data_IF_932864810579
#
_entry.id   IF_932864810579
#
_cell.length_a   1.000
_cell.length_b   1.000
_cell.length_c   1.000
_cell.angle_alpha   90.00
_cell.angle_beta   90.00
_cell.angle_gamma   90.00
#
_symmetry.space_group_name_H-M   'P 1'
#
loop_
_entity.id
_entity.type
_entity.pdbx_description
1 polymer ?
#
# COMPACT_ATOMS: atom_id res chain seq x y z
N UNK A 1 11.57 -10.28 -28.68
CA UNK A 1 12.16 -8.91 -28.49
C UNK A 1 11.87 -8.72 -27.01
N UNK A 2 12.81 -8.85 -26.68
CA UNK A 2 12.89 -8.10 -24.80
C UNK A 2 13.33 -6.96 -24.89
N UNK A 3 12.55 -5.71 -24.54
CA UNK A 3 12.45 -4.36 -24.25
C UNK A 3 13.45 -4.97 -22.60
N UNK A 4 14.80 -4.23 -22.35
CA UNK A 4 15.16 -4.04 -20.87
C UNK A 4 15.20 -2.61 -21.10
N UNK A 5 14.13 -2.78 -20.17
CA UNK A 5 13.46 -1.34 -19.67
C UNK A 5 14.49 -1.44 -18.21
N UNK A 6 15.38 -0.61 -18.80
CA UNK A 6 16.66 0.19 -17.75
C UNK A 6 15.50 1.07 -16.73
N UNK A 7 14.76 0.58 -15.56
CA UNK A 7 14.03 1.19 -15.20
C UNK A 7 14.40 2.28 -14.49
N UNK A 8 13.91 3.43 -15.48
CA UNK A 8 13.90 4.97 -15.14
C UNK A 8 13.53 5.92 -13.47
N UNK A 9 13.80 4.83 -12.62
CA UNK A 9 13.35 5.39 -11.14
C UNK A 9 13.86 6.72 -10.68
N UNK A 10 14.86 7.13 -11.32
CA UNK A 10 15.82 8.25 -11.56
C UNK A 10 14.82 9.47 -11.81
N UNK A 11 13.82 9.20 -12.68
CA UNK A 11 12.88 10.12 -13.54
C UNK A 11 11.80 10.32 -12.29
N UNK A 12 11.43 9.28 -11.49
CA UNK A 12 10.24 9.69 -10.38
C UNK A 12 10.33 10.06 -9.66
N UNK A 13 11.74 10.44 -8.84
CA UNK A 13 12.36 10.92 -7.49
C UNK A 13 12.06 10.15 -6.77
N UNK A 14 12.32 8.82 -6.78
CA UNK A 14 12.48 8.46 -5.84
C UNK A 14 13.81 8.23 -4.44
N UNK A 15 13.34 8.11 -3.64
CA UNK A 15 15.13 8.08 -2.69
C UNK A 15 15.67 6.36 -3.24
N UNK A 16 16.80 6.50 -3.65
CA UNK A 16 17.72 5.16 -4.00
C UNK A 16 18.61 5.14 -3.71
N UNK A 17 19.66 4.29 -3.50
CA UNK A 17 20.45 3.52 -2.79
C UNK A 17 21.39 2.93 -3.94
N UNK A 18 22.34 2.73 -3.69
CA UNK A 18 23.28 1.51 -4.97
C UNK A 18 22.44 0.28 -5.22
N UNK A 19 21.41 -0.17 -4.89
CA UNK A 19 20.65 -1.42 -4.42
C UNK A 19 19.18 -1.07 -5.09
N UNK A 20 18.43 0.20 -5.17
CA UNK A 20 17.58 0.39 -5.32
C UNK A 20 16.70 1.52 -4.91
N UNK A 21 15.12 1.40 -5.10
CA UNK A 21 14.39 2.34 -4.18
C UNK A 21 14.37 1.98 -2.79
N UNK A 22 14.75 3.13 -2.13
CA UNK A 22 14.80 2.89 0.02
C UNK A 22 13.39 3.32 0.20
N UNK A 23 12.77 2.41 0.81
CA UNK A 23 11.40 2.18 1.65
C UNK A 23 11.91 2.65 3.17
N UNK A 24 11.45 3.26 3.85
CA UNK A 24 10.81 3.41 5.40
C UNK A 24 9.82 2.59 5.62
N UNK A 25 9.30 2.55 5.27
CA UNK A 25 7.85 1.62 5.88
C UNK A 25 7.69 0.49 4.79
N UNK A 26 7.26 -0.74 5.44
CA UNK A 26 6.77 -1.92 4.11
C UNK A 26 5.53 -1.37 3.22
N UNK A 27 4.84 -0.34 3.83
CA UNK A 27 3.37 -0.28 2.97
C UNK A 27 3.91 0.65 1.21
N UNK A 28 4.76 1.73 1.62
CA UNK A 28 5.31 2.26 0.87
C UNK A 28 5.68 1.65 -0.60
N UNK A 29 7.19 0.42 -0.59
CA UNK A 29 6.92 -0.46 -1.10
C UNK A 29 5.77 -1.01 -2.21
N UNK A 30 4.95 -1.20 -1.35
CA UNK A 30 3.67 -1.67 -1.89
C UNK A 30 2.55 -1.42 -2.42
N UNK A 31 2.61 0.01 -2.22
CA UNK A 31 1.88 1.20 -3.18
C UNK A 31 2.45 1.54 -4.46
N UNK A 32 4.06 1.49 -4.35
CA UNK A 32 4.64 1.40 -5.61
C UNK A 32 4.75 0.51 -6.80
N UNK A 33 4.51 -0.68 -5.94
CA UNK A 33 4.71 -2.03 -6.53
C UNK A 33 3.34 -1.98 -6.61
N UNK A 34 2.45 -1.40 -6.73
CA UNK A 34 0.95 -1.87 -7.63
C UNK A 34 0.55 -0.62 -8.88
N UNK A 35 1.20 0.68 -8.48
CA UNK A 35 1.36 1.19 -9.40
C UNK A 35 2.36 1.35 -11.11
N UNK A 36 3.03 0.88 -10.51
CA UNK A 36 4.17 0.22 -11.66
C UNK A 36 3.66 -1.09 -12.29
N UNK A 37 2.74 -1.73 -11.44
CA UNK A 37 2.10 -2.87 -12.00
C UNK A 37 1.08 -2.53 -13.18
N UNK A 38 0.43 -1.43 -12.58
CA UNK A 38 -0.75 -0.60 -13.36
C UNK A 38 -0.53 -0.20 -14.70
N UNK A 39 0.42 0.33 -14.56
CA UNK A 39 1.58 1.03 -15.17
C UNK A 39 2.25 0.03 -16.82
N UNK A 40 2.59 -1.11 -16.28
CA UNK A 40 3.07 -2.58 -16.88
C UNK A 40 2.06 -3.11 -17.85
N UNK A 41 0.90 -3.30 -16.82
CA UNK A 41 0.11 -3.76 -17.47
C UNK A 41 -1.11 -2.96 -18.45
N UNK A 42 -0.08 -1.00 -18.92
CA UNK A 42 -0.99 -0.73 -19.60
C UNK A 42 -2.28 -0.10 -19.71
N UNK A 43 -2.86 -0.19 -18.39
CA UNK A 43 -3.72 0.79 -17.79
C UNK A 43 -3.03 2.22 -17.81
N UNK A 44 -2.86 2.87 -17.94
CA UNK A 44 -2.19 4.52 -18.05
C UNK A 44 -0.94 4.36 -18.24
N UNK A 45 -0.88 5.49 -19.53
CA UNK A 45 1.35 5.94 -19.94
C UNK A 45 1.27 6.33 -18.45
N UNK A 46 2.88 6.02 -18.33
CA UNK A 46 3.71 6.97 -17.45
C UNK A 46 3.51 8.34 -17.45
N UNK A 47 3.35 9.08 -19.07
CA UNK A 47 3.36 10.29 -18.37
C UNK A 47 2.43 11.20 -17.74
N UNK A 48 1.29 10.27 -17.80
CA UNK A 48 0.06 10.87 -17.12
C UNK A 48 0.05 10.45 -15.80
N UNK A 49 0.58 9.95 -15.52
CA UNK A 49 0.86 9.91 -13.50
C UNK A 49 2.02 11.09 -13.49
N UNK A 50 3.48 10.85 -13.91
CA UNK A 50 4.03 11.96 -13.93
C UNK A 50 3.45 13.41 -13.67
N UNK A 51 2.33 13.95 -14.37
CA UNK A 51 2.05 15.23 -14.58
C UNK A 51 0.54 14.93 -13.42
N UNK A 52 0.23 14.03 -13.00
CA UNK A 52 -0.89 13.95 -11.72
C UNK A 52 0.35 13.81 -10.52
N UNK A 53 1.41 13.24 -10.21
CA UNK A 53 1.87 13.75 -9.20
C UNK A 53 2.43 15.21 -9.10
N UNK A 54 3.12 15.57 -10.04
CA UNK A 54 3.33 17.03 -9.73
C UNK A 54 2.56 17.74 -9.70
N UNK A 55 1.63 17.62 -9.81
CA UNK A 55 0.34 18.45 -9.50
C UNK A 55 0.17 18.57 -8.05
N UNK A 56 0.07 17.24 -7.64
CA UNK A 56 -0.31 16.69 -6.00
C UNK A 56 0.64 17.14 -5.54
N UNK A 57 1.94 16.88 -5.86
CA UNK A 57 3.34 17.78 -4.96
C UNK A 57 3.22 19.70 -4.69
N UNK A 58 2.97 20.12 -5.78
CA UNK A 58 2.07 21.50 -5.89
C UNK A 58 1.43 22.11 -5.22
N UNK A 59 0.40 20.88 -4.73
CA UNK A 59 -1.19 21.69 -3.87
C UNK A 59 -1.02 21.01 -2.88
N UNK A 60 -0.42 20.03 -2.52
CA UNK A 60 -0.05 19.92 -1.50
C UNK A 60 1.26 19.75 -0.34
N UNK A 61 1.93 20.92 -0.13
CA UNK A 61 3.29 20.96 0.52
C UNK A 61 3.37 20.60 1.85
N UNK A 62 4.80 20.03 2.25
CA UNK A 62 4.95 19.90 3.74
C UNK A 62 3.63 20.59 4.64
N UNK A 63 3.28 19.53 5.60
CA UNK A 63 3.06 19.95 7.08
C UNK A 63 4.17 21.33 8.22
N UNK A 64 3.25 21.66 8.69
CA UNK A 64 4.49 21.35 10.31
C UNK A 64 4.39 20.05 11.18
N UNK A 65 6.30 20.29 10.91
CA UNK A 65 6.80 18.86 12.01
C UNK A 65 6.48 17.80 10.76
N UNK A 66 5.82 17.98 9.46
CA UNK A 66 5.63 16.48 8.72
C UNK A 66 7.26 16.33 8.36
N UNK A 67 7.70 14.61 8.05
CA UNK A 67 9.25 14.52 7.48
C UNK A 67 8.88 14.95 5.94
N UNK A 68 9.99 14.82 5.26
CA UNK A 68 9.89 14.59 3.42
C UNK A 68 9.62 13.67 3.01
N UNK A 69 9.62 12.39 3.53
CA UNK A 69 9.65 11.24 3.33
C UNK A 69 7.71 11.06 3.49
N UNK A 70 7.98 11.66 4.64
CA UNK A 70 6.08 11.07 5.28
C UNK A 70 5.60 12.50 4.28
N UNK A 71 5.87 13.28 3.69
CA UNK A 71 4.87 14.51 2.93
C UNK A 71 4.89 13.84 1.74
N UNK A 72 6.16 13.10 1.45
CA UNK A 72 6.62 12.59 -0.03
C UNK A 72 5.77 11.42 -0.82
N UNK A 73 5.34 10.36 0.44
CA UNK A 73 4.16 9.51 0.46
C UNK A 73 2.96 9.69 0.45
N UNK A 74 2.63 11.00 0.93
CA UNK A 74 1.36 11.13 1.54
C UNK A 74 0.48 11.76 -0.08
N UNK A 75 1.87 12.67 -0.99
CA UNK A 75 1.24 12.96 -1.85
C UNK A 75 1.35 11.98 -2.66
N UNK A 76 2.10 11.19 -3.08
CA UNK A 76 2.07 10.03 -3.82
C UNK A 76 1.01 8.76 -3.65
N UNK A 77 0.83 8.76 -2.75
CA UNK A 77 -1.06 7.74 -2.25
C UNK A 77 -1.79 9.18 -2.59
N UNK A 78 -1.79 10.35 -2.56
CA UNK A 78 -3.18 11.16 -3.21
C UNK A 78 -3.22 10.99 -4.51
N UNK A 79 -2.31 11.31 -5.16
CA UNK A 79 -1.87 11.34 -6.64
C UNK A 79 -2.18 10.09 -6.88
N UNK A 80 -2.08 8.76 -6.31
CA UNK A 80 -2.03 7.36 -6.85
C UNK A 80 -3.94 6.99 -6.77
N UNK A 81 -4.55 7.48 -5.57
CA UNK A 81 -5.83 7.97 -5.41
C UNK A 81 -6.59 8.43 -6.38
N UNK A 82 -6.37 9.88 -7.26
CA UNK A 82 -6.53 10.02 -8.06
C UNK A 82 -6.62 9.46 -9.79
N UNK A 83 -5.52 8.73 -9.80
CA UNK A 83 -5.10 8.16 -10.90
C UNK A 83 -6.28 6.78 -10.87
N UNK A 84 -6.07 6.05 -10.06
CA UNK A 84 -7.43 5.24 -10.13
C UNK A 84 -8.51 5.22 -10.08
N UNK A 85 -8.80 7.15 -9.54
CA UNK A 85 -10.13 7.27 -9.51
C UNK A 85 -10.75 7.44 -10.80
N UNK A 86 -10.20 8.43 -11.54
CA UNK A 86 -10.60 8.63 -12.84
C UNK A 86 -10.11 8.00 -13.54
N UNK A 87 -9.54 6.55 -13.79
CA UNK A 87 -9.62 5.54 -15.01
C UNK A 87 -10.97 4.65 -14.23
N UNK A 88 -11.70 4.82 -13.23
CA UNK A 88 -12.86 3.83 -13.04
C UNK A 88 -12.36 2.80 -12.24
N UNK A 89 -11.40 2.57 -11.95
CA UNK A 89 -11.33 1.26 -11.20
C UNK A 89 -11.51 0.90 -9.67
N UNK A 90 -11.93 1.67 -9.36
CA UNK A 90 -12.37 2.26 -7.67
C UNK A 90 -12.96 3.76 -7.48
N UNK A 91 -14.12 3.36 -6.89
CA UNK A 91 -14.58 4.77 -6.55
C UNK A 91 -13.65 5.42 -4.95
N UNK A 92 -13.70 6.59 -5.27
CA UNK A 92 -13.43 7.42 -3.58
C UNK A 92 -14.24 7.32 -2.41
N UNK A 93 -15.56 6.49 -2.77
CA UNK A 93 -16.42 6.38 -1.65
C UNK A 93 -16.00 4.92 -1.66
N UNK A 94 -15.51 3.78 -2.31
CA UNK A 94 -15.10 2.38 -1.97
C UNK A 94 -13.63 2.64 -1.21
N UNK A 95 -12.73 3.25 -1.64
CA UNK A 95 -11.72 3.78 -0.56
C UNK A 95 -11.74 4.06 0.79
N UNK A 96 -12.35 5.21 1.00
CA UNK A 96 -12.60 5.48 2.05
C UNK A 96 -13.65 4.30 2.90
N UNK A 97 -14.32 3.53 2.42
CA UNK A 97 -15.25 2.51 3.04
C UNK A 97 -14.07 1.40 3.40
N UNK A 98 -13.75 0.82 2.37
CA UNK A 98 -12.42 0.28 2.91
C UNK A 98 -11.37 0.76 3.93
N UNK A 99 -11.25 1.62 3.55
CA UNK A 99 -10.52 2.40 5.45
C UNK A 99 -10.90 2.39 6.43
N UNK A 100 -12.37 2.91 6.91
CA UNK A 100 -13.17 2.46 7.88
C UNK A 100 -13.24 1.01 7.96
N UNK A 101 -13.34 -0.06 6.94
CA UNK A 101 -13.60 -1.46 7.43
C UNK A 101 -12.16 -1.85 8.07
N UNK A 102 -11.42 -1.69 7.47
CA UNK A 102 -9.67 -1.60 7.96
C UNK A 102 -9.45 -0.83 9.32
N UNK A 103 -10.05 0.06 9.59
CA UNK A 103 -10.17 0.75 10.91
C UNK A 103 -11.18 -0.17 11.94
N UNK A 104 -12.17 -0.22 11.24
CA UNK A 104 -12.93 -1.03 12.34
C UNK A 104 -12.16 -2.91 12.49
N UNK A 105 -12.04 -3.17 11.52
CA UNK A 105 -11.70 -4.68 11.67
C UNK A 105 -10.34 -4.56 12.79
N UNK A 106 -9.13 -3.30 13.04
CA UNK A 106 -8.22 -3.62 13.90
C UNK A 106 -8.81 -3.05 15.57
N UNK A 107 -9.82 -2.34 15.34
CA UNK A 107 -10.58 -2.07 16.63
C UNK A 107 -11.34 -3.30 17.68
N UNK A 108 -11.65 -3.89 16.84
CA UNK A 108 -12.37 -5.39 16.92
C UNK A 108 -11.37 -6.36 17.40
N UNK A 109 -10.22 -6.20 16.71
CA UNK A 109 -8.90 -7.06 16.92
C UNK A 109 -8.51 -7.19 17.91
N UNK A 110 -8.58 -8.21 18.92
CA UNK A 110 -8.23 -8.66 20.42
C UNK A 110 -6.49 -8.56 20.26
N UNK A 111 -6.08 -8.12 21.02
CA UNK A 111 -4.83 -8.03 21.20
C UNK A 111 -4.05 -9.09 21.54
N UNK A 112 -2.75 -9.46 20.49
CA UNK A 112 -2.37 -10.53 20.04
C UNK A 112 -2.81 -11.64 18.87
N UNK A 113 -3.79 -11.30 18.30
CA UNK A 113 -4.56 -11.70 17.75
C UNK A 113 -4.35 -11.14 16.12
N UNK A 114 -4.37 -11.98 14.95
CA UNK A 114 -4.01 -11.09 13.33
C UNK A 114 -5.28 -10.10 13.19
N UNK A 115 -4.93 -9.18 12.37
CA UNK A 115 -5.89 -8.02 12.01
C UNK A 115 -6.90 -8.66 10.97
N UNK A 116 -7.89 -9.21 10.63
CA UNK A 116 -8.71 -9.56 9.34
C UNK A 116 -9.49 -8.73 9.13
N UNK A 117 -10.43 -8.64 7.58
CA UNK A 117 -11.28 -7.39 7.09
C UNK A 117 -12.19 -7.82 7.70
N UNK A 118 -12.33 -9.33 8.00
CA UNK A 118 -14.08 -9.64 8.44
C UNK A 118 -14.28 -9.21 9.97
N UNK A 119 -13.16 -9.32 10.66
CA UNK A 119 -12.98 -8.95 11.85
C UNK A 119 -14.33 -7.15 11.38
N UNK A 120 -14.37 -6.20 10.87
CA UNK A 120 -14.96 -5.17 10.65
C UNK A 120 -16.40 -5.52 11.07
N UNK A 121 -17.27 -6.51 10.35
CA UNK A 121 -18.38 -7.12 10.12
C UNK A 121 -18.64 -8.49 11.25
N UNK A 122 -17.98 -8.99 11.43
CA UNK A 122 -18.18 -10.12 12.79
C UNK A 122 -16.97 -9.81 13.84
N UNK A 123 -16.86 -9.10 14.99
CA UNK A 123 -16.00 -8.89 15.67
C UNK A 123 -16.11 -10.12 16.69
N UNK A 124 -14.51 -10.80 16.86
CA UNK A 124 -14.82 -12.15 17.18
C UNK A 124 -14.93 -11.67 18.69
N UNK A 125 -15.35 -13.21 19.44
CA UNK A 125 -16.12 -12.96 20.66
C UNK A 125 -15.45 -12.48 21.48
N UNK A 126 -15.50 -11.51 21.97
CA UNK A 126 -14.80 -11.36 23.56
C UNK A 126 -15.37 -12.30 24.51
N UNK A 127 -14.23 -12.44 25.40
CA UNK A 127 -14.73 -13.83 26.38
C UNK A 127 -15.07 -13.97 27.25
N UNK A 128 -16.43 -14.51 26.83
CA UNK A 128 -17.14 -15.21 28.51
C UNK A 128 -16.89 -16.80 27.81
N UNK A 129 -15.74 -16.94 27.94
CA UNK A 129 -16.27 -18.48 28.37
C UNK A 129 -15.58 -19.73 26.77
N UNK A 130 -14.99 -19.85 26.08
CA UNK A 130 -14.46 -21.14 25.44
C UNK A 130 -13.31 -20.39 24.91
N UNK A 131 -12.58 -21.33 25.63
CA UNK A 131 -10.89 -21.48 25.67
C UNK A 131 -10.48 -22.21 23.89
N UNK A 132 -10.56 -21.52 22.95
CA UNK A 132 -10.31 -21.87 21.92
C UNK A 132 -8.68 -21.95 21.83
N UNK A 133 -7.92 -23.02 22.37
CA UNK A 133 -6.32 -23.53 22.17
C UNK A 133 -6.34 -22.98 20.55
N UNK A 134 -5.25 -21.83 20.43
CA UNK A 134 -4.97 -21.91 19.11
C UNK A 134 -3.56 -23.13 18.61
N UNK A 135 -4.16 -23.73 17.37
CA UNK A 135 -3.58 -24.95 16.64
C UNK A 135 -1.96 -24.05 16.18
N UNK A 136 -1.02 -24.06 16.94
CA UNK A 136 -0.11 -23.29 16.24
C UNK A 136 0.94 -24.83 15.37
N UNK A 137 -0.05 -25.20 14.48
CA UNK A 137 0.85 -26.41 14.21
C UNK A 137 2.13 -25.42 13.43
N UNK A 138 3.75 -25.57 13.46
CA UNK A 138 4.17 -25.51 12.87
C UNK A 138 4.58 -25.51 11.27
N UNK A 139 4.52 -24.62 10.60
CA UNK A 139 4.52 -24.44 9.12
C UNK A 139 6.08 -25.33 8.70
N UNK A 140 5.96 -26.77 7.91
CA UNK A 140 7.11 -27.48 7.82
C UNK A 140 8.11 -26.51 6.84
N UNK A 141 8.99 -25.76 6.88
CA UNK A 141 10.01 -25.76 6.60
C UNK A 141 10.82 -26.79 5.03
N UNK A 142 10.29 -27.13 4.26
CA UNK A 142 11.05 -28.01 3.10
C UNK A 142 12.73 -27.82 3.06
N UNK A 143 13.00 -28.22 3.37
CA UNK A 143 15.14 -28.15 2.89
C UNK A 143 15.15 -28.00 1.54
N UNK A 144 15.82 -26.78 1.18
CA UNK A 144 16.26 -27.40 -0.74
C UNK A 144 17.29 -28.01 -0.40
N UNK A 145 17.40 -29.31 -1.62
CA UNK A 145 18.31 -30.15 -1.71
C UNK A 145 19.57 -29.14 -2.26
N UNK A 146 20.61 -29.20 -1.58
CA UNK A 146 22.02 -29.07 -2.97
C UNK A 146 22.10 -29.77 -4.53
#
# INVERSE_FOLDING_TARGET
MNTSMHHDYKAVGLPLDDEGPVFDKPWQAQAFSLLVHLHQAGVFPWKDWVQVFSEEIKAAPAQPGESVNDTYYRQWIAAMERVVTTLGLTGMEDISRRTEEWQQAYLNTPHGQPVTLLNASCPPAHGKGHEHLPRHEPVAISRATS
#
